data_IF_228829369280
#
_entry.id   IF_228829369280
#
_cell.length_a   1.000
_cell.length_b   1.000
_cell.length_c   1.000
_cell.angle_alpha   90.00
_cell.angle_beta   90.00
_cell.angle_gamma   90.00
#
_symmetry.space_group_name_H-M   'P 1'
#
loop_
_entity.id
_entity.type
_entity.pdbx_description
1 polymer ?
#
# COMPACT_ATOMS: atom_id res chain seq x y z
N UNK A 1 4.90 -23.30 30.07
CA UNK A 1 3.73 -22.36 30.01
C UNK A 1 3.75 -21.36 28.14
N UNK A 2 2.66 -21.34 27.62
CA UNK A 2 2.33 -21.01 26.94
C UNK A 2 2.34 -19.52 26.55
N UNK A 3 3.43 -19.18 26.13
CA UNK A 3 3.27 -17.32 25.99
C UNK A 3 2.65 -16.89 24.42
N UNK A 4 0.88 -16.78 24.78
CA UNK A 4 0.25 -16.39 23.76
C UNK A 4 0.37 -14.28 23.54
N UNK A 5 1.59 -14.43 24.21
CA UNK A 5 2.07 -13.12 23.55
C UNK A 5 3.24 -13.21 22.73
N UNK A 6 3.40 -12.37 21.80
CA UNK A 6 4.97 -11.78 21.09
C UNK A 6 5.20 -10.88 21.81
N UNK A 7 6.60 -10.43 21.01
CA UNK A 7 7.61 -9.42 21.44
C UNK A 7 6.56 -7.91 21.82
N UNK A 8 6.94 -8.08 23.23
CA UNK A 8 5.92 -7.06 23.85
C UNK A 8 6.80 -5.71 23.52
N UNK A 9 6.75 -4.56 23.07
CA UNK A 9 7.42 -3.22 22.90
C UNK A 9 7.36 -2.58 24.12
N UNK A 10 8.33 -1.84 24.55
CA UNK A 10 8.58 -1.34 26.28
C UNK A 10 7.31 -0.36 25.93
N UNK A 11 6.35 -0.60 27.17
CA UNK A 11 5.32 1.20 26.97
C UNK A 11 4.55 0.81 25.72
N UNK A 12 4.69 -0.38 24.93
CA UNK A 12 3.06 -0.79 24.27
C UNK A 12 2.21 -2.23 24.71
N UNK A 13 1.42 -1.50 25.56
CA UNK A 13 0.27 -2.54 26.22
C UNK A 13 -0.64 -2.45 25.44
N UNK A 14 -1.38 -4.00 25.66
CA UNK A 14 -2.76 -4.04 24.73
C UNK A 14 -3.59 -2.43 25.03
N UNK A 15 -3.49 -1.60 25.61
CA UNK A 15 -4.13 -0.38 26.13
C UNK A 15 -3.84 0.88 24.70
N UNK A 16 -2.47 0.83 24.87
CA UNK A 16 -1.57 1.53 24.26
C UNK A 16 -2.06 1.28 22.67
N UNK A 17 -2.25 0.14 22.17
CA UNK A 17 -2.35 -0.54 20.71
C UNK A 17 -3.82 0.03 20.70
N UNK A 18 -5.08 -0.25 21.42
CA UNK A 18 -6.54 0.70 21.79
C UNK A 18 -6.12 1.79 21.25
N UNK A 19 -5.24 2.57 22.72
CA UNK A 19 -5.58 4.06 21.63
C UNK A 19 -5.01 4.79 20.46
N UNK A 20 -4.04 4.21 20.21
CA UNK A 20 -3.36 4.13 18.80
C UNK A 20 -4.49 3.80 17.81
N UNK A 21 -5.56 2.86 18.18
CA UNK A 21 -6.05 2.50 16.94
C UNK A 21 -7.88 3.61 16.88
N UNK A 22 -7.94 3.83 18.20
CA UNK A 22 -9.13 4.77 18.43
C UNK A 22 -8.65 6.31 17.89
N UNK A 23 -7.51 6.67 18.08
CA UNK A 23 -6.74 8.34 17.16
C UNK A 23 -6.75 7.73 15.86
N UNK A 24 -6.24 6.80 15.37
CA UNK A 24 -6.29 6.51 14.13
C UNK A 24 -8.18 6.75 13.46
N UNK A 25 -8.66 6.27 13.84
CA UNK A 25 -10.06 5.94 13.63
C UNK A 25 -10.67 7.27 13.59
N UNK A 26 -10.28 8.79 14.46
CA UNK A 26 -10.86 9.47 14.31
C UNK A 26 -9.97 10.27 13.50
N UNK A 27 -9.03 10.59 13.31
CA UNK A 27 -8.42 10.84 12.52
C UNK A 27 -8.83 10.80 10.67
N UNK A 28 -9.00 9.02 10.61
CA UNK A 28 -10.16 8.76 9.24
C UNK A 28 -11.52 9.78 9.07
N UNK A 29 -11.72 10.33 10.28
CA UNK A 29 -12.98 10.27 10.50
C UNK A 29 -13.58 11.59 10.53
N UNK A 30 -12.25 12.21 10.36
CA UNK A 30 -11.92 13.42 10.54
C UNK A 30 -11.69 14.38 9.33
N UNK A 31 -10.49 13.16 8.69
CA UNK A 31 -10.29 13.02 7.04
C UNK A 31 -11.63 13.39 6.29
N UNK A 32 -12.42 11.86 6.54
CA UNK A 32 -13.75 11.69 5.55
C UNK A 32 -14.86 12.83 5.01
N UNK A 33 -15.03 13.70 7.03
CA UNK A 33 -15.70 14.48 7.18
C UNK A 33 -15.18 15.78 5.82
N UNK A 34 -13.62 16.21 6.20
CA UNK A 34 -13.15 17.29 5.08
C UNK A 34 -13.07 17.01 3.85
N UNK A 35 -12.69 15.86 3.70
CA UNK A 35 -13.31 15.10 2.12
C UNK A 35 -14.28 15.00 1.26
N UNK A 36 -15.62 14.83 2.25
CA UNK A 36 -17.12 15.37 2.11
C UNK A 36 -17.83 16.91 1.79
N UNK A 37 -16.60 17.71 2.51
CA UNK A 37 -17.34 18.72 2.46
C UNK A 37 -16.32 19.94 1.99
N UNK A 38 -15.14 19.43 1.06
CA UNK A 38 -14.70 20.29 0.44
C UNK A 38 -14.93 20.16 -1.22
N UNK A 39 -14.66 21.38 -1.83
CA UNK A 39 -14.67 21.72 -3.07
C UNK A 39 -13.58 21.15 -4.06
N UNK A 40 -12.60 20.71 -3.30
CA UNK A 40 -11.27 19.76 -4.16
C UNK A 40 -10.72 18.68 -3.18
N UNK A 41 -11.85 17.76 -3.30
CA UNK A 41 -11.55 16.27 -2.15
C UNK A 41 -10.42 15.83 -2.49
N UNK A 42 -9.55 16.00 -3.83
CA UNK A 42 -8.47 15.16 -3.75
C UNK A 42 -7.00 16.03 -3.58
N UNK A 43 -7.52 16.98 -3.11
CA UNK A 43 -6.71 17.86 -1.94
C UNK A 43 -6.37 18.12 -0.68
N UNK A 44 -7.67 17.50 -0.14
CA UNK A 44 -7.43 16.73 1.42
C UNK A 44 -6.59 15.20 1.44
N UNK A 45 -5.67 15.80 2.18
CA UNK A 45 -4.53 14.69 2.75
C UNK A 45 -5.18 13.68 3.98
N UNK A 46 -4.75 12.79 3.92
CA UNK A 46 -5.11 11.82 5.52
C UNK A 46 -3.83 12.62 5.61
N UNK A 47 -3.93 12.38 7.29
CA UNK A 47 -3.31 12.16 8.23
C UNK A 47 -2.39 10.79 8.45
N UNK A 48 -0.97 10.89 8.63
CA UNK A 48 -0.36 9.82 9.09
C UNK A 48 -0.83 9.26 10.44
N UNK A 49 -1.36 7.63 10.20
CA UNK A 49 -1.16 7.19 11.22
C UNK A 49 -0.21 7.28 12.49
N UNK A 50 -0.74 6.78 13.66
CA UNK A 50 -0.28 7.03 14.95
C UNK A 50 1.32 5.85 14.49
N UNK A 51 2.33 6.64 15.47
CA UNK A 51 3.61 5.70 14.77
C UNK A 51 3.62 4.27 16.09
N UNK A 52 3.39 2.91 15.42
CA UNK A 52 3.89 2.01 15.75
C UNK A 52 4.86 1.20 16.18
N UNK A 53 5.22 0.27 17.02
CA UNK A 53 6.61 -0.29 17.06
C UNK A 53 6.55 -1.61 16.05
N UNK A 54 7.86 -1.58 15.27
CA UNK A 54 7.45 -2.29 14.17
C UNK A 54 7.18 -2.17 13.09
N UNK A 55 6.74 -1.25 12.99
CA UNK A 55 5.52 -0.83 11.59
C UNK A 55 6.36 0.00 11.02
N UNK A 56 7.04 -1.04 9.91
CA UNK A 56 8.17 0.34 8.96
C UNK A 56 6.76 1.09 8.18
N UNK A 57 6.58 2.43 7.81
CA UNK A 57 5.46 3.05 7.30
C UNK A 57 5.99 3.18 5.68
N UNK A 58 5.48 1.63 5.18
CA UNK A 58 5.78 1.40 3.74
C UNK A 58 5.38 2.99 2.93
N UNK A 59 6.38 3.72 2.31
CA UNK A 59 6.25 4.64 1.22
C UNK A 59 5.85 4.04 0.08
N UNK A 60 4.34 3.96 -0.36
CA UNK A 60 3.71 3.85 -1.61
C UNK A 60 4.74 3.45 -2.70
N UNK A 61 5.04 2.70 -2.88
CA UNK A 61 5.95 2.59 -4.34
C UNK A 61 5.67 2.96 -5.50
N UNK A 62 6.15 4.25 -5.73
CA UNK A 62 6.26 5.06 -6.70
C UNK A 62 6.09 4.25 -8.52
N UNK A 63 5.99 3.32 -8.08
CA UNK A 63 6.30 2.12 -9.46
C UNK A 63 4.71 2.20 -10.15
N UNK A 64 4.47 2.57 -11.39
CA UNK A 64 3.74 2.17 -11.94
C UNK A 64 3.31 0.84 -12.55
N UNK A 65 2.11 1.00 -12.02
CA UNK A 65 1.43 -0.85 -11.85
C UNK A 65 1.32 -1.45 -13.32
N UNK A 66 2.27 -1.97 -13.54
CA UNK A 66 2.27 -2.97 -14.89
C UNK A 66 1.12 -3.34 -15.55
N UNK A 67 0.24 -3.86 -14.35
CA UNK A 67 -1.14 -4.93 -14.80
C UNK A 67 -1.91 -3.08 -15.57
N UNK A 68 -2.10 -2.09 -14.72
CA UNK A 68 -2.84 -1.21 -15.42
C UNK A 68 -2.23 -0.03 -16.13
N UNK A 69 -1.15 -0.41 -16.37
CA UNK A 69 -0.59 0.06 -18.14
C UNK A 69 -1.02 -0.49 -18.85
N UNK A 70 -0.64 -2.36 -19.33
CA UNK A 70 -1.61 -3.05 -20.09
C UNK A 70 -3.13 -2.73 -20.12
N UNK A 71 -3.32 -2.72 -18.78
CA UNK A 71 -5.01 -2.58 -18.89
C UNK A 71 -5.51 -0.57 -19.93
N UNK A 72 -4.38 0.04 -20.16
CA UNK A 72 -4.93 1.22 -20.43
C UNK A 72 -4.27 0.83 -21.67
N UNK A 73 -3.94 -0.25 -22.34
CA UNK A 73 -3.22 0.04 -23.44
C UNK A 73 -2.03 0.49 -23.80
N UNK A 74 -1.38 0.54 -22.73
CA UNK A 74 0.24 1.31 -23.15
C UNK A 74 0.83 -0.10 -23.28
N UNK A 75 1.79 -0.22 -24.43
CA UNK A 75 2.52 -0.81 -24.78
C UNK A 75 3.43 -1.08 -23.48
N UNK A 76 3.67 -2.55 -23.05
CA UNK A 76 5.10 -2.38 -22.15
C UNK A 76 6.14 -2.45 -22.99
N UNK A 77 7.06 -1.99 -22.74
CA UNK A 77 8.49 -1.67 -23.56
C UNK A 77 8.48 -3.02 -23.60
N UNK A 78 9.30 -3.86 -25.19
CA UNK A 78 9.37 -5.06 -25.37
C UNK A 78 9.97 -6.04 -24.22
N UNK A 79 9.88 -6.73 -23.79
CA UNK A 79 11.04 -7.26 -22.97
C UNK A 79 12.79 -7.69 -23.68
N UNK A 80 13.64 -6.95 -22.93
CA UNK A 80 14.83 -6.78 -23.32
C UNK A 80 15.45 -8.57 -23.22
N UNK A 81 15.48 -9.07 -24.20
CA UNK A 81 15.38 -10.56 -24.68
C UNK A 81 17.32 -10.35 -24.08
N UNK A 82 17.52 -11.12 -22.79
CA UNK A 82 18.84 -11.10 -22.75
C UNK A 82 19.80 -12.28 -23.75
N UNK A 83 20.26 -11.89 -23.91
CA UNK A 83 21.54 -12.82 -24.83
C UNK A 83 21.19 -14.46 -24.47
N UNK A 84 20.71 -15.15 -24.78
CA UNK A 84 20.54 -16.62 -24.54
C UNK A 84 18.63 -17.03 -24.58
N UNK A 85 17.97 -16.29 -24.63
CA UNK A 85 16.52 -16.00 -24.63
C UNK A 85 15.72 -16.86 -25.74
N UNK A 86 15.53 -18.19 -26.62
CA UNK A 86 15.44 -18.87 -27.28
C UNK A 86 13.59 -18.76 -27.35
N UNK A 87 12.93 -17.95 -27.68
CA UNK A 87 11.48 -18.12 -27.26
C UNK A 87 11.08 -18.93 -28.81
N UNK A 88 10.34 -20.61 -28.99
CA UNK A 88 9.80 -20.91 -29.73
C UNK A 88 9.15 -19.93 -30.28
N UNK A 89 8.79 -19.74 -31.31
CA UNK A 89 7.90 -19.00 -32.40
C UNK A 89 6.29 -19.97 -32.67
N UNK A 90 5.31 -19.85 -32.13
CA UNK A 90 4.32 -20.36 -32.46
C UNK A 90 4.35 -21.12 -34.00
N UNK A 91 3.83 -22.16 -34.56
CA UNK A 91 3.49 -22.32 -35.52
C UNK A 91 2.50 -21.84 -36.56
N UNK A 92 2.68 -21.39 -37.72
CA UNK A 92 1.62 -20.85 -38.57
C UNK A 92 0.40 -21.31 -38.35
N UNK A 93 -0.75 -20.36 -38.51
CA UNK A 93 -2.17 -21.03 -38.38
C UNK A 93 -2.67 -21.53 -39.85
N UNK A 94 -3.16 -22.14 -40.07
CA UNK A 94 -3.60 -22.85 -41.56
C UNK A 94 -4.77 -21.74 -41.89
#
# INVERSE_FOLDING_TARGET
>A
MTALRGPEYAGWDRHAYVMADLYDAFNALTYLYQAAHSDKPKKVKPLPPYPRPGVVVEEKATQPNALLARLRGEDAPAPVLGPGSKIPLPPPRP
#
